data_IF_536259645387
#
_entry.id   IF_536259645387
#
_cell.length_a   1.000
_cell.length_b   1.000
_cell.length_c   1.000
_cell.angle_alpha   90.00
_cell.angle_beta   90.00
_cell.angle_gamma   90.00
#
_symmetry.space_group_name_H-M   'P 1'
#
loop_
_entity.id
_entity.type
_entity.pdbx_description
1 polymer ?
#
# COMPACT_ATOMS: atom_id res chain seq x y z
N UNK A 1 -5.51 27.60 18.66
CA UNK A 1 -6.94 27.03 19.23
C UNK A 1 -7.69 26.33 17.79
N UNK A 2 -6.86 26.50 16.54
CA UNK A 2 -7.27 25.94 15.36
C UNK A 2 -7.43 24.22 15.13
N UNK A 3 -6.65 23.58 16.32
CA UNK A 3 -6.16 21.84 15.63
C UNK A 3 -7.26 20.79 16.33
N UNK A 4 -8.05 21.53 17.11
CA UNK A 4 -9.51 20.54 17.98
C UNK A 4 -10.32 20.53 16.69
N UNK A 5 -10.96 21.47 15.79
CA UNK A 5 -12.38 20.98 14.72
C UNK A 5 -12.16 20.35 13.58
N UNK A 6 -10.84 20.37 12.96
CA UNK A 6 -10.71 19.45 12.02
C UNK A 6 -10.82 18.09 12.44
N UNK A 7 -10.09 17.67 13.57
CA UNK A 7 -10.60 16.11 14.20
C UNK A 7 -12.07 15.61 14.26
N UNK A 8 -12.72 16.36 14.46
CA UNK A 8 -14.20 16.45 14.96
C UNK A 8 -14.91 15.93 13.60
N UNK A 9 -14.86 16.51 12.51
CA UNK A 9 -15.61 16.81 11.33
C UNK A 9 -15.46 15.10 10.44
N UNK A 10 -14.00 14.58 10.61
CA UNK A 10 -13.75 13.87 9.95
C UNK A 10 -13.97 12.21 10.73
N UNK A 11 -14.05 12.75 11.68
CA UNK A 11 -15.07 11.61 13.13
C UNK A 11 -16.39 11.04 12.35
N UNK A 12 -17.44 12.26 12.61
CA UNK A 12 -18.38 12.41 11.97
C UNK A 12 -18.83 11.70 10.78
N UNK A 13 -18.00 12.11 9.97
CA UNK A 13 -17.98 11.88 8.28
C UNK A 13 -17.77 10.46 8.28
N UNK A 14 -16.70 9.81 8.62
CA UNK A 14 -16.24 8.09 8.64
C UNK A 14 -17.59 7.57 9.58
N UNK A 15 -17.79 8.10 10.99
CA UNK A 15 -19.20 7.23 11.56
C UNK A 15 -20.35 6.97 10.73
N UNK A 16 -20.53 8.04 10.05
CA UNK A 16 -22.21 8.28 9.08
C UNK A 16 -21.50 7.40 8.01
N UNK A 17 -20.96 7.14 6.85
CA UNK A 17 -20.36 6.26 6.24
C UNK A 17 -20.12 4.67 6.47
N UNK A 18 -19.83 4.50 8.02
CA UNK A 18 -19.97 3.57 8.54
C UNK A 18 -21.02 3.04 8.77
N UNK A 19 -22.06 3.79 9.50
CA UNK A 19 -23.75 3.21 9.66
C UNK A 19 -24.34 3.04 7.81
N UNK A 20 -23.72 3.28 6.86
CA UNK A 20 -24.41 3.33 5.33
C UNK A 20 -23.74 1.77 4.76
N UNK A 21 -22.41 1.33 5.08
CA UNK A 21 -22.07 0.42 4.85
C UNK A 21 -22.56 -0.86 5.54
N UNK A 22 -23.02 -0.89 6.86
CA UNK A 22 -23.58 -1.81 7.70
C UNK A 22 -24.93 -1.75 6.93
N UNK A 23 -25.72 -0.91 6.21
CA UNK A 23 -27.41 -1.13 5.74
C UNK A 23 -27.00 -1.85 4.78
N UNK A 24 -26.16 -1.67 3.71
CA UNK A 24 -26.01 -2.29 2.49
C UNK A 24 -25.69 -3.42 2.09
N UNK A 25 -25.61 -4.50 3.31
CA UNK A 25 -25.11 -5.97 3.19
C UNK A 25 -26.42 -6.86 3.29
N UNK A 26 -26.12 -7.72 1.91
CA UNK A 26 -27.21 -8.47 1.44
C UNK A 26 -27.15 -9.58 2.72
N UNK A 27 -28.30 -9.96 3.19
CA UNK A 27 -28.35 -11.48 3.83
C UNK A 27 -27.51 -12.63 3.54
N UNK A 28 -27.10 -12.53 2.18
CA UNK A 28 -26.62 -13.34 1.52
C UNK A 28 -25.06 -13.36 1.34
N UNK A 29 -24.56 -12.31 1.57
CA UNK A 29 -22.77 -12.33 1.25
C UNK A 29 -22.37 -13.10 2.47
N UNK A 30 -21.04 -13.41 1.70
CA UNK A 30 -20.31 -14.88 2.22
C UNK A 30 -19.62 -13.73 3.47
N UNK A 31 -19.62 -14.45 5.11
CA UNK A 31 -19.04 -14.36 6.05
C UNK A 31 -17.59 -15.03 5.78
N UNK A 32 -16.89 -13.65 4.95
CA UNK A 32 -15.57 -13.79 4.71
C UNK A 32 -14.84 -13.03 6.22
N UNK A 33 -13.97 -13.73 7.41
CA UNK A 33 -13.54 -13.48 8.54
C UNK A 33 -12.16 -13.09 8.04
N UNK A 34 -11.77 -12.29 8.87
CA UNK A 34 -10.36 -11.26 8.27
C UNK A 34 -9.33 -11.63 9.62
N UNK A 35 -8.47 -12.37 9.06
CA UNK A 35 -6.93 -12.71 9.89
C UNK A 35 -6.18 -11.54 9.81
N UNK A 36 -5.55 -10.90 10.95
CA UNK A 36 -4.21 -9.89 10.62
C UNK A 36 -3.26 -10.70 11.18
N UNK A 37 -1.70 -10.77 10.59
CA UNK A 37 -0.58 -11.24 10.85
C UNK A 37 -0.16 -9.46 11.61
N UNK A 38 0.91 -10.13 12.09
CA UNK A 38 1.98 -8.88 12.75
C UNK A 38 2.52 -7.61 12.14
N UNK A 39 2.85 -7.52 10.54
CA UNK A 39 2.93 -7.00 9.99
C UNK A 39 1.66 -5.86 9.19
N UNK A 40 0.69 -6.77 9.17
CA UNK A 40 -0.74 -5.69 9.01
C UNK A 40 -1.57 -5.85 9.32
N UNK A 41 -1.71 -5.03 11.26
CA UNK A 41 -2.03 -5.30 12.31
C UNK A 41 -3.52 -4.08 11.64
N UNK A 42 -3.31 -3.25 11.64
CA UNK A 42 -3.92 -2.18 11.60
C UNK A 42 -4.78 -2.46 10.06
N UNK A 43 -3.92 -2.46 9.50
CA UNK A 43 -4.64 -2.81 8.19
C UNK A 43 -5.87 -3.37 7.83
N UNK A 44 -5.54 -4.78 8.33
CA UNK A 44 -6.46 -5.84 8.66
C UNK A 44 -7.56 -5.66 9.53
N UNK A 45 -7.46 -5.15 10.34
CA UNK A 45 -8.51 -4.30 11.25
C UNK A 45 -9.19 -3.50 10.76
N UNK A 46 -9.30 -2.35 9.58
CA UNK A 46 -9.70 -1.80 8.91
C UNK A 46 -10.69 -2.00 7.85
N UNK A 47 -9.51 -3.24 7.23
CA UNK A 47 -10.42 -4.07 6.21
C UNK A 47 -11.57 -4.82 6.60
N UNK A 48 -11.78 -5.41 7.48
CA UNK A 48 -12.37 -5.94 8.54
C UNK A 48 -13.88 -5.42 9.21
N UNK A 49 -13.51 -4.16 9.17
CA UNK A 49 -14.51 -2.96 9.67
C UNK A 49 -15.06 -2.32 8.43
N UNK A 50 -14.57 -2.57 7.27
CA UNK A 50 -14.83 -1.97 5.57
C UNK A 50 -16.06 -3.51 5.31
N UNK A 51 -15.73 -4.62 5.51
CA UNK A 51 -16.19 -5.62 5.34
C UNK A 51 -17.74 -5.72 5.76
N UNK A 52 -17.18 -5.21 7.33
CA UNK A 52 -18.49 -5.59 8.34
C UNK A 52 -18.69 -6.95 8.85
N UNK A 53 -17.40 -7.41 8.91
CA UNK A 53 -17.09 -9.22 9.24
C UNK A 53 -16.13 -8.79 10.84
N UNK A 54 -15.70 -10.01 11.00
CA UNK A 54 -14.85 -10.50 12.85
C UNK A 54 -13.50 -10.11 11.99
N UNK A 55 -12.75 -9.27 13.14
CA UNK A 55 -11.49 -9.95 12.74
C UNK A 55 -10.82 -10.58 13.85
N UNK A 56 -9.70 -11.25 13.39
CA UNK A 56 -8.92 -12.17 14.29
C UNK A 56 -7.41 -11.35 14.22
N UNK A 57 -7.06 -11.19 15.64
CA UNK A 57 -5.27 -11.27 15.61
C UNK A 57 -4.56 -12.49 15.98
N UNK A 58 -4.04 -12.83 14.78
CA UNK A 58 -3.51 -14.07 15.33
C UNK A 58 -2.35 -13.87 16.29
N UNK A 59 -2.40 -14.75 17.03
CA UNK A 59 -0.52 -15.02 18.45
C UNK A 59 0.43 -15.65 17.69
N UNK A 60 1.22 -14.16 17.47
CA UNK A 60 2.18 -14.65 16.65
C UNK A 60 3.65 -14.67 17.95
N UNK A 61 4.40 -15.48 17.78
CA UNK A 61 5.53 -15.60 18.78
C UNK A 61 6.69 -15.79 18.24
N UNK A 62 7.55 -15.41 18.67
CA UNK A 62 9.20 -15.91 18.11
C UNK A 62 10.18 -16.24 19.02
N UNK A 63 10.58 -17.80 19.07
CA UNK A 63 11.55 -18.25 19.93
C UNK A 63 12.80 -17.29 20.08
N UNK A 64 13.30 -18.10 21.13
CA UNK A 64 15.05 -17.38 21.31
C UNK A 64 15.34 -17.73 20.12
N UNK A 65 15.85 -18.91 19.32
CA UNK A 65 16.83 -19.60 18.29
C UNK A 65 16.03 -18.77 17.03
N UNK A 66 14.62 -17.44 17.42
CA UNK A 66 14.29 -17.14 15.44
C UNK A 66 13.15 -17.65 15.30
N UNK A 67 12.75 -19.24 15.98
CA UNK A 67 11.74 -19.54 14.91
C UNK A 67 10.70 -18.73 15.31
N UNK A 68 9.05 -18.64 14.47
CA UNK A 68 8.19 -17.94 14.10
C UNK A 68 6.80 -19.10 15.01
N UNK A 69 6.17 -18.78 15.98
CA UNK A 69 5.37 -19.54 16.16
C UNK A 69 4.08 -18.76 16.09
N UNK A 70 2.87 -19.48 15.42
CA UNK A 70 1.38 -18.86 14.99
C UNK A 70 0.35 -19.92 15.67
N UNK A 71 -0.61 -18.74 15.97
CA UNK A 71 -1.81 -19.84 16.74
C UNK A 71 -3.04 -18.93 15.98
N UNK A 72 -3.72 -19.32 15.62
CA UNK A 72 -5.33 -18.31 15.71
C UNK A 72 -6.02 -19.27 16.92
N UNK A 73 -6.53 -17.84 17.52
CA UNK A 73 -6.90 -18.54 18.96
C UNK A 73 -8.93 -18.79 18.59
N UNK A 74 -9.43 -19.85 17.95
CA UNK A 74 -10.42 -20.02 17.29
C UNK A 74 -10.32 -21.94 17.78
N UNK A 75 -11.33 -22.42 17.78
CA UNK A 75 -11.63 -23.80 17.51
C UNK A 75 -12.57 -23.93 15.72
N UNK A 76 -12.80 -23.57 15.12
CA UNK A 76 -12.93 -23.16 14.06
C UNK A 76 -12.86 -22.22 13.15
N UNK A 77 -13.03 -22.24 11.66
CA UNK A 77 -13.09 -21.07 10.99
C UNK A 77 -14.21 -21.19 9.93
N UNK A 78 -14.63 -20.32 9.20
CA UNK A 78 -15.81 -20.25 8.52
C UNK A 78 -14.87 -21.05 6.98
N UNK A 79 -15.68 -21.24 6.10
CA UNK A 79 -14.70 -21.70 4.74
C UNK A 79 -13.88 -20.69 3.90
N UNK A 80 -14.17 -19.42 4.00
CA UNK A 80 -13.51 -18.62 3.11
C UNK A 80 -13.15 -17.12 4.36
N UNK A 81 -11.82 -17.24 4.03
CA UNK A 81 -11.29 -16.51 5.09
C UNK A 81 -10.11 -15.47 4.41
N UNK A 82 -9.87 -14.22 4.54
CA UNK A 82 -8.84 -13.62 4.03
C UNK A 82 -7.41 -13.41 5.66
N UNK A 83 -6.61 -13.67 4.67
CA UNK A 83 -5.42 -13.59 5.92
C UNK A 83 -4.70 -12.05 5.43
N UNK A 84 -4.31 -11.05 5.87
CA UNK A 84 -3.55 -10.44 5.91
C UNK A 84 -2.21 -9.66 6.67
N UNK A 85 -1.07 -9.97 5.36
CA UNK A 85 0.26 -9.90 5.98
C UNK A 85 0.92 -9.63 4.95
N UNK A 86 2.50 -8.62 5.11
CA UNK A 86 3.14 -8.32 4.22
C UNK A 86 4.08 -9.53 3.67
N UNK A 87 4.96 -9.43 3.16
CA UNK A 87 6.40 -10.38 2.82
C UNK A 87 7.58 -9.67 2.85
N UNK A 88 7.35 -8.49 3.89
CA UNK A 88 8.58 -7.86 4.29
C UNK A 88 8.60 -7.35 5.66
N UNK A 89 9.53 -7.86 6.35
CA UNK A 89 10.78 -8.20 6.14
C UNK A 89 10.97 -9.74 5.56
N UNK A 90 11.73 -10.32 5.59
CA UNK A 90 11.51 -11.70 5.20
C UNK A 90 10.69 -12.29 6.42
N UNK A 91 11.07 -12.64 7.68
CA UNK A 91 10.41 -13.11 8.66
C UNK A 91 9.14 -12.86 8.48
N UNK A 92 8.32 -12.29 7.57
CA UNK A 92 6.73 -11.74 7.54
C UNK A 92 6.05 -12.83 6.39
N UNK A 93 7.32 -13.08 5.47
CA UNK A 93 6.76 -13.81 4.37
C UNK A 93 6.54 -15.56 5.60
N UNK A 94 7.18 -15.79 5.94
CA UNK A 94 7.34 -16.98 6.98
C UNK A 94 6.07 -16.89 8.06
N UNK A 95 6.11 -15.99 8.48
CA UNK A 95 4.58 -15.96 9.33
C UNK A 95 3.32 -16.14 8.73
N UNK A 96 3.63 -15.49 6.73
CA UNK A 96 1.93 -15.59 5.95
C UNK A 96 1.72 -16.92 5.46
N UNK A 97 2.98 -17.93 5.41
CA UNK A 97 2.44 -19.41 5.26
C UNK A 97 2.13 -19.65 6.32
N UNK A 98 2.93 -19.73 7.59
CA UNK A 98 2.26 -20.14 8.96
C UNK A 98 0.86 -20.06 9.19
N UNK A 99 -0.09 -19.10 8.74
CA UNK A 99 -1.26 -18.18 8.84
C UNK A 99 -2.19 -18.84 7.73
N UNK A 100 -1.83 -19.24 6.70
CA UNK A 100 -2.53 -19.84 5.51
C UNK A 100 -2.52 -20.98 6.11
N UNK A 101 -1.48 -21.92 6.69
CA UNK A 101 -1.50 -23.18 7.26
C UNK A 101 -2.41 -23.55 8.72
N UNK A 102 -2.27 -22.48 9.50
CA UNK A 102 -3.27 -22.44 10.75
C UNK A 102 -4.73 -22.53 10.20
N UNK A 103 -4.59 -21.12 9.46
CA UNK A 103 -6.58 -20.97 8.53
C UNK A 103 -6.93 -22.17 8.05
N UNK A 104 -6.37 -23.09 7.28
CA UNK A 104 -6.03 -24.37 6.73
C UNK A 104 -6.57 -25.34 7.78
N UNK A 105 -6.03 -25.45 8.53
CA UNK A 105 -5.80 -26.78 10.07
C UNK A 105 -7.23 -26.09 11.09
N UNK A 106 -8.21 -25.55 10.84
CA UNK A 106 -8.85 -24.87 11.53
C UNK A 106 -10.23 -25.05 10.43
N UNK A 107 -10.21 -25.17 9.45
CA UNK A 107 -11.42 -25.69 8.35
C UNK A 107 -11.29 -24.72 7.24
N UNK A 108 -10.86 -23.62 7.14
CA UNK A 108 -10.64 -22.65 5.65
C UNK A 108 -10.54 -23.19 4.77
N UNK A 109 -11.60 -23.63 3.54
CA UNK A 109 -11.23 -24.24 2.39
C UNK A 109 -10.63 -23.37 1.31
N UNK A 110 -10.86 -21.74 1.39
CA UNK A 110 -10.66 -21.19 0.33
C UNK A 110 -10.20 -19.95 1.34
N UNK A 111 -8.81 -19.62 0.72
CA UNK A 111 -7.69 -18.47 1.79
C UNK A 111 -7.66 -17.12 0.21
N UNK A 112 -7.97 -16.16 0.93
CA UNK A 112 -7.90 -15.34 0.35
C UNK A 112 -6.77 -14.39 1.03
N UNK A 113 -5.56 -14.60 0.17
CA UNK A 113 -4.12 -13.96 0.74
C UNK A 113 -4.14 -12.44 0.59
N UNK A 114 -3.89 -10.86 1.46
CA UNK A 114 -3.91 -9.64 1.03
C UNK A 114 -2.39 -9.53 1.54
N UNK A 115 -1.49 -8.63 0.13
CA UNK A 115 -0.11 -8.84 0.51
C UNK A 115 0.01 -7.22 0.31
N UNK A 116 -0.30 -6.25 1.50
CA UNK A 116 -0.32 -5.32 1.00
C UNK A 116 0.49 -4.24 0.41
N UNK A 117 1.96 -5.02 1.30
CA UNK A 117 3.05 -4.62 0.36
C UNK A 117 4.11 -6.01 0.08
N UNK A 118 4.09 -6.32 -1.59
CA UNK A 118 4.82 -7.19 -1.88
C UNK A 118 6.49 -7.37 -1.63
N UNK A 119 7.08 -7.68 -0.93
CA UNK A 119 8.88 -7.84 -1.06
C UNK A 119 9.15 -8.50 -2.41
N UNK A 120 10.33 -8.13 -2.72
CA UNK A 120 10.93 -8.97 -3.59
C UNK A 120 10.13 -8.33 -4.99
N UNK A 121 9.26 -7.69 -5.30
CA UNK A 121 8.28 -7.39 -6.76
C UNK A 121 9.84 -6.61 -7.48
N UNK A 122 10.78 -6.42 -7.06
CA UNK A 122 11.67 -5.33 -8.07
C UNK A 122 12.54 -6.52 -8.68
N UNK A 123 13.06 -7.97 -8.34
CA UNK A 123 13.75 -8.83 -8.91
C UNK A 123 12.57 -9.29 -9.55
N UNK A 124 11.82 -8.92 -10.72
CA UNK A 124 11.20 -9.95 -11.41
C UNK A 124 11.33 -10.51 -13.15
N UNK A 125 12.93 -10.03 -13.21
CA UNK A 125 14.05 -10.75 -14.10
C UNK A 125 15.16 -10.99 -13.91
N UNK A 126 16.19 -11.65 -14.18
CA UNK A 126 17.49 -12.19 -14.09
C UNK A 126 18.52 -10.75 -15.03
N UNK A 127 19.05 -10.06 -14.18
CA UNK A 127 19.87 -9.10 -14.89
C UNK A 127 21.56 -9.63 -14.90
N UNK A 128 21.78 -10.74 -14.27
CA UNK A 128 23.25 -11.94 -14.55
C UNK A 128 22.14 -12.92 -14.57
N UNK A 129 23.63 -14.10 -15.20
CA UNK A 129 23.39 -15.25 -15.13
C UNK A 129 24.14 -15.65 -13.62
N UNK A 130 22.49 -16.90 -12.96
CA UNK A 130 22.96 -17.06 -11.43
C UNK A 130 21.77 -16.44 -10.63
N UNK A 131 21.30 -15.08 -10.93
CA UNK A 131 20.34 -14.73 -10.05
C UNK A 131 19.32 -15.58 -9.78
N UNK A 132 18.98 -15.42 -8.72
CA UNK A 132 17.40 -15.93 -8.27
C UNK A 132 16.14 -15.07 -9.26
N UNK A 133 15.14 -15.35 -9.45
CA UNK A 133 14.12 -14.71 -9.54
C UNK A 133 13.21 -14.43 -8.41
N UNK A 134 13.63 -13.32 -8.01
CA UNK A 134 12.83 -13.84 -6.34
C UNK A 134 11.45 -13.38 -6.53
N UNK A 135 11.10 -12.41 -7.09
CA UNK A 135 9.49 -12.28 -7.05
C UNK A 135 8.83 -13.67 -7.40
N UNK A 136 9.11 -14.71 -8.32
CA UNK A 136 8.28 -15.77 -8.43
C UNK A 136 8.76 -16.91 -7.52
N UNK A 137 9.79 -16.91 -6.79
CA UNK A 137 9.92 -18.10 -5.59
C UNK A 137 9.03 -17.31 -4.52
N UNK A 138 8.57 -16.08 -4.65
CA UNK A 138 7.43 -15.33 -3.18
C UNK A 138 6.08 -16.05 -3.79
N UNK A 139 5.99 -15.68 -4.52
CA UNK A 139 4.36 -15.69 -5.45
C UNK A 139 4.52 -17.60 -5.42
N UNK A 140 5.21 -18.28 -5.94
CA UNK A 140 4.72 -19.82 -5.65
C UNK A 140 4.95 -20.67 -4.07
N UNK A 141 5.51 -19.54 -2.98
CA UNK A 141 5.44 -19.60 -1.71
C UNK A 141 4.12 -19.59 -1.61
N UNK A 142 3.44 -18.64 -1.20
CA UNK A 142 2.33 -17.96 -1.27
C UNK A 142 1.38 -18.75 -1.85
N UNK A 143 1.28 -19.00 -3.24
CA UNK A 143 0.56 -20.37 -3.69
C UNK A 143 -0.03 -21.63 -2.93
N UNK A 144 0.98 -22.00 -2.34
CA UNK A 144 0.27 -23.07 -1.40
C UNK A 144 -0.67 -23.58 -0.71
N UNK A 145 -0.84 -21.93 0.32
CA UNK A 145 -1.93 -22.11 1.23
C UNK A 145 -3.25 -21.11 0.75
N UNK A 146 -2.75 -20.24 -0.65
CA UNK A 146 -3.62 -19.00 -1.12
C UNK A 146 -4.12 -19.78 -2.00
N UNK A 147 -5.48 -19.33 -2.46
CA UNK A 147 -6.58 -19.46 -3.48
C UNK A 147 -6.45 -18.32 -4.85
N UNK A 148 -6.95 -16.87 -3.47
CA UNK A 148 -6.53 -15.86 -4.32
C UNK A 148 -5.62 -14.67 -3.75
N UNK A 149 -4.72 -13.84 -4.40
CA UNK A 149 -3.74 -13.55 -4.26
C UNK A 149 -3.99 -12.04 -4.52
N UNK A 150 -4.41 -11.28 -3.66
CA UNK A 150 -4.64 -9.82 -3.70
C UNK A 150 -3.57 -8.86 -3.08
N UNK A 151 -2.78 -7.85 -4.08
CA UNK A 151 -1.71 -7.12 -4.05
C UNK A 151 -2.53 -5.73 -3.90
N UNK A 152 -1.28 -4.78 -3.29
CA UNK A 152 -2.05 -3.49 -3.31
C UNK A 152 -0.49 -2.60 -4.14
N UNK A 153 -0.83 -2.02 -5.34
CA UNK A 153 0.22 -1.27 -6.42
C UNK A 153 1.52 -1.77 -6.42
N UNK A 154 1.23 -3.56 -7.18
CA UNK A 154 2.45 -4.19 -7.09
C UNK A 154 3.85 -3.81 -8.15
N UNK A 155 4.73 -3.58 -8.12
CA UNK A 155 5.61 -2.86 -8.98
C UNK A 155 5.68 -2.93 -10.03
N UNK A 156 5.67 -4.47 -10.65
CA UNK A 156 5.19 -5.07 -11.75
C UNK A 156 4.40 -5.79 -11.35
N UNK A 157 3.07 -5.62 -12.49
CA UNK A 157 1.47 -6.51 -12.27
C UNK A 157 2.23 -8.12 -12.49
N UNK A 158 2.57 -7.81 -13.79
CA UNK A 158 3.11 -9.37 -14.83
C UNK A 158 3.64 -10.41 -13.80
N UNK A 159 4.28 -10.33 -12.40
CA UNK A 159 4.71 -10.99 -11.63
C UNK A 159 3.38 -11.64 -11.20
N UNK A 160 2.33 -11.75 -11.12
CA UNK A 160 1.00 -12.02 -10.60
C UNK A 160 0.26 -13.55 -11.48
N UNK A 161 1.03 -13.32 -13.12
CA UNK A 161 0.58 -14.07 -13.94
C UNK A 161 1.79 -15.63 -13.13
N UNK A 162 2.45 -15.46 -12.58
CA UNK A 162 3.08 -16.58 -12.16
C UNK A 162 1.96 -17.32 -10.62
N UNK A 163 1.20 -16.80 -10.54
CA UNK A 163 0.16 -17.32 -9.46
C UNK A 163 -0.44 -17.82 -10.35
N UNK A 164 -0.87 -19.53 -10.16
CA UNK A 164 -1.86 -20.26 -10.52
C UNK A 164 -3.62 -20.00 -10.13
N UNK A 165 -3.84 -19.29 -9.26
CA UNK A 165 -4.88 -18.92 -8.56
C UNK A 165 -5.73 -17.74 -9.14
N UNK A 166 -6.43 -17.28 -8.06
CA UNK A 166 -6.70 -15.35 -8.75
C UNK A 166 -6.36 -14.36 -8.20
N UNK A 167 -6.04 -13.41 -8.94
CA UNK A 167 -4.70 -12.43 -9.17
C UNK A 167 -6.31 -10.86 -8.79
N UNK A 168 -5.68 -10.19 -8.03
CA UNK A 168 -5.94 -9.21 -8.38
C UNK A 168 -5.27 -8.08 -7.16
N UNK A 169 -4.41 -7.11 -8.24
CA UNK A 169 -3.84 -5.95 -7.56
C UNK A 169 -4.84 -4.39 -7.68
N UNK A 170 -4.50 -3.97 -6.68
CA UNK A 170 -5.53 -3.13 -5.53
C UNK A 170 -4.78 -1.87 -5.97
N UNK A 171 -5.66 -0.24 -6.77
CA UNK A 171 -4.94 0.81 -7.20
C UNK A 171 -5.15 1.80 -5.65
N UNK A 172 -3.59 2.12 -5.09
CA UNK A 172 -4.23 2.79 -3.65
C UNK A 172 -4.16 4.63 -4.34
N UNK A 173 -4.20 5.10 -5.50
CA UNK A 173 -4.27 6.19 -6.06
C UNK A 173 -5.91 6.61 -5.24
N UNK A 174 -7.05 5.83 -5.81
CA UNK A 174 -8.16 6.60 -5.36
C UNK A 174 -8.22 6.78 -3.47
N UNK A 175 -7.97 6.11 -2.96
CA UNK A 175 -7.14 6.40 -1.54
C UNK A 175 -6.25 7.77 -1.60
N UNK A 176 -5.82 7.60 -1.78
CA UNK A 176 -4.88 8.94 -1.89
C UNK A 176 -5.16 9.99 -2.71
N UNK A 177 -6.42 10.10 -3.41
CA UNK A 177 -7.14 11.36 -4.16
C UNK A 177 -7.98 12.01 -2.87
N UNK A 178 -8.56 10.67 -2.40
CA UNK A 178 -9.83 10.82 -1.62
C UNK A 178 -9.22 12.16 -0.44
N UNK A 179 -7.84 11.80 0.15
CA UNK A 179 -7.10 11.67 1.18
C UNK A 179 -7.05 13.78 0.75
N UNK A 180 -6.60 13.64 -0.06
CA UNK A 180 -5.63 15.10 -0.66
C UNK A 180 -7.23 16.41 -0.93
N UNK A 181 -8.35 15.41 -1.52
CA UNK A 181 -9.30 16.12 -1.66
C UNK A 181 -9.76 17.58 -0.88
N UNK A 182 -10.06 18.58 -1.66
CA UNK A 182 -10.15 19.92 -0.36
C UNK A 182 -9.22 20.26 0.14
N UNK A 183 -8.13 19.87 0.05
CA UNK A 183 -6.61 20.00 0.12
C UNK A 183 -5.84 21.23 -0.22
N UNK A 184 -6.38 21.76 -1.28
CA UNK A 184 -5.52 22.95 -2.40
C UNK A 184 -4.48 22.70 -2.91
N UNK A 185 -4.81 21.39 -3.71
CA UNK A 185 -3.57 20.80 -4.24
C UNK A 185 -3.79 21.24 -5.85
N UNK A 186 -2.76 22.06 -6.13
CA UNK A 186 -2.77 22.55 -7.76
C UNK A 186 -2.45 21.45 -8.95
N UNK A 187 -1.06 21.24 -8.15
CA UNK A 187 -0.01 20.14 -9.27
C UNK A 187 -0.22 18.88 -8.70
N UNK A 188 -0.22 17.99 -9.29
CA UNK A 188 0.30 16.40 -8.62
C UNK A 188 1.50 16.25 -9.98
N UNK A 189 2.79 15.48 -9.04
CA UNK A 189 3.93 15.74 -10.35
C UNK A 189 4.50 13.88 -10.02
N UNK A 190 4.62 13.06 -11.47
CA UNK A 190 5.19 12.24 -11.05
C UNK A 190 6.91 12.48 -11.34
N UNK A 191 7.55 11.49 -10.35
CA UNK A 191 9.13 11.80 -10.02
C UNK A 191 9.31 11.08 -11.46
N UNK A 192 8.59 10.55 -11.95
CA UNK A 192 8.97 9.89 -13.43
C UNK A 192 8.06 9.00 -14.10
N UNK A 193 8.20 8.92 -15.78
CA UNK A 193 7.46 8.48 -16.30
C UNK A 193 6.64 7.20 -15.51
N UNK A 194 7.06 6.22 -14.79
CA UNK A 194 6.69 4.90 -14.74
C UNK A 194 5.68 5.38 -13.58
N UNK A 195 5.58 6.72 -13.09
CA UNK A 195 4.15 6.95 -11.54
C UNK A 195 3.57 7.59 -12.63
N UNK A 196 3.70 7.98 -13.79
CA UNK A 196 2.40 8.92 -14.31
C UNK A 196 0.85 8.44 -14.27
N UNK A 197 0.98 7.38 -14.35
CA UNK A 197 -0.66 6.74 -14.63
C UNK A 197 -1.01 6.59 -12.57
N UNK A 198 -0.87 6.36 -11.90
CA UNK A 198 -1.19 6.68 -10.43
C UNK A 198 -0.90 8.12 -10.18
N UNK A 199 0.05 8.91 -10.11
CA UNK A 199 -0.11 10.70 -10.32
C UNK A 199 -1.69 11.34 -11.35
N UNK A 200 -1.76 10.55 -12.40
CA UNK A 200 -2.89 10.87 -13.23
C UNK A 200 -4.27 10.53 -12.32
N UNK A 201 -4.28 9.44 -11.72
CA UNK A 201 -5.62 8.77 -10.88
C UNK A 201 -5.60 9.39 -9.88
N UNK A 202 -4.96 9.97 -9.20
CA UNK A 202 -4.77 10.31 -7.82
C UNK A 202 -5.13 11.93 -8.81
N UNK A 203 -5.05 12.72 -9.58
CA UNK A 203 -4.96 14.46 -10.08
C UNK A 203 -6.68 14.17 -10.53
N UNK A 204 -6.96 13.17 -11.20
CA UNK A 204 -8.37 12.98 -11.51
C UNK A 204 -9.53 13.15 -10.25
N UNK A 205 -8.82 12.68 -9.18
CA UNK A 205 -10.01 12.34 -7.96
C UNK A 205 -10.16 14.23 -7.26
N UNK A 206 -8.73 14.43 -7.44
CA UNK A 206 -8.60 15.94 -6.45
C UNK A 206 -8.92 17.30 -7.56
N UNK A 207 -8.93 17.00 -8.68
CA UNK A 207 -9.23 18.15 -10.01
C UNK A 207 -7.79 18.73 -10.36
N UNK A 208 -7.15 18.27 -9.95
CA UNK A 208 -5.38 19.09 -10.13
C UNK A 208 -4.78 18.93 -11.75
N UNK A 209 -4.13 19.87 -12.13
CA UNK A 209 -3.19 19.28 -13.43
C UNK A 209 -1.95 18.14 -12.90
N UNK A 210 -1.60 17.54 -14.08
CA UNK A 210 -0.49 16.53 -13.68
C UNK A 210 0.38 16.40 -14.23
N UNK A 211 1.57 16.33 -14.23
CA UNK A 211 2.74 16.54 -14.93
C UNK A 211 3.96 15.41 -14.62
N UNK A 212 5.08 15.32 -14.96
CA UNK A 212 6.14 14.17 -14.33
C UNK A 212 7.40 14.92 -14.66
N UNK A 213 8.51 14.40 -14.09
CA UNK A 213 9.99 15.07 -14.50
C UNK A 213 10.67 13.97 -14.97
N UNK A 214 11.33 14.27 -16.26
CA UNK A 214 12.26 13.52 -17.01
C UNK A 214 13.57 13.32 -15.95
N UNK A 215 13.98 12.23 -15.99
CA UNK A 215 15.26 11.58 -15.51
C UNK A 215 16.48 11.33 -16.76
N UNK A 216 17.26 12.74 -16.90
CA UNK A 216 18.74 12.26 -17.57
C UNK A 216 19.74 11.10 -16.82
N UNK A 217 20.03 10.05 -16.94
CA UNK A 217 21.07 9.88 -16.32
C UNK A 217 22.41 10.24 -17.44
N UNK A 218 23.13 10.62 -16.17
CA UNK A 218 24.63 10.87 -16.34
C UNK A 218 25.58 10.11 -16.38
N UNK A 219 25.86 9.45 -15.30
CA UNK A 219 26.04 8.06 -14.63
C UNK A 219 25.48 7.10 -14.42
N UNK A 220 26.04 6.09 -14.00
CA UNK A 220 25.92 4.26 -13.26
C UNK A 220 25.14 5.06 -11.65
N UNK A 221 25.28 6.17 -11.32
CA UNK A 221 25.30 6.75 -9.95
C UNK A 221 24.79 7.94 -9.75
N UNK A 222 24.95 8.93 -10.88
CA UNK A 222 24.25 10.39 -10.78
C UNK A 222 22.91 10.19 -11.59
N UNK A 223 22.11 10.49 -10.97
CA UNK A 223 20.63 10.87 -11.61
C UNK A 223 20.50 12.58 -11.61
N UNK A 224 20.53 13.05 -13.02
CA UNK A 224 19.79 14.48 -12.58
C UNK A 224 18.43 14.30 -13.21
N UNK A 225 17.44 14.64 -12.39
CA UNK A 225 16.68 15.26 -13.21
C UNK A 225 16.62 16.14 -14.11
N UNK A 226 16.30 16.41 -15.59
CA UNK A 226 16.34 17.43 -16.24
C UNK A 226 14.58 18.32 -16.09
N UNK A 227 14.90 19.53 -16.33
CA UNK A 227 13.84 20.06 -16.06
C UNK A 227 12.60 20.21 -17.29
N UNK A 228 11.59 19.20 -17.47
CA UNK A 228 11.00 19.32 -18.42
C UNK A 228 10.02 20.69 -18.05
N UNK A 229 9.52 21.98 -18.69
CA UNK A 229 8.57 22.92 -18.50
C UNK A 229 7.39 22.97 -17.50
N UNK A 230 7.74 22.41 -16.53
CA UNK A 230 6.68 21.63 -15.14
C UNK A 230 6.55 23.06 -14.58
N UNK A 231 5.22 23.50 -14.79
CA UNK A 231 4.53 25.15 -14.57
C UNK A 231 4.20 24.88 -13.04
N UNK A 232 5.38 25.15 -12.33
CA UNK A 232 5.44 24.95 -10.73
C UNK A 232 5.09 25.81 -9.54
N UNK A 233 4.87 27.37 -10.47
CA UNK A 233 5.18 28.71 -9.90
C UNK A 233 4.14 29.29 -9.21
N UNK A 234 4.07 29.56 -7.99
CA UNK A 234 3.43 29.79 -7.02
C UNK A 234 2.15 28.30 -6.92
N UNK A 235 2.60 27.17 -7.20
CA UNK A 235 1.57 26.11 -6.74
C UNK A 235 1.88 25.48 -5.73
N UNK A 236 1.14 24.58 -4.84
CA UNK A 236 0.92 23.59 -3.86
C UNK A 236 1.21 22.23 -4.91
N UNK A 237 2.27 21.91 -4.94
CA UNK A 237 2.45 20.29 -5.60
C UNK A 237 2.59 19.07 -4.30
N UNK A 238 2.37 18.36 -5.42
CA UNK A 238 1.59 16.92 -4.67
C UNK A 238 2.27 15.98 -5.49
N UNK A 239 4.00 15.29 -4.99
CA UNK A 239 4.79 14.49 -5.41
C UNK A 239 3.92 12.74 -5.12
N UNK A 240 3.50 12.11 -6.05
CA UNK A 240 3.31 10.73 -6.12
C UNK A 240 3.75 9.86 -6.62
N UNK A 241 4.25 8.43 -5.66
CA UNK A 241 5.00 7.74 -6.08
C UNK A 241 4.26 6.07 -5.38
N UNK A 242 4.65 4.96 -6.10
CA UNK A 242 4.88 3.65 -5.43
C UNK A 242 5.36 3.24 -4.49
N UNK A 243 6.50 3.51 -4.38
CA UNK A 243 7.52 3.30 -3.28
C UNK A 243 8.66 4.32 -2.68
N UNK A 244 8.67 4.94 -1.35
CA UNK A 244 9.82 5.84 -0.73
C UNK A 244 10.39 4.55 -0.22
N UNK A 245 11.80 4.71 -0.68
CA UNK A 245 12.82 4.04 -0.11
C UNK A 245 13.59 4.44 0.15
N UNK A 246 14.64 4.94 -0.11
CA UNK A 246 16.06 5.80 0.50
C UNK A 246 15.55 7.04 0.09
N UNK A 247 14.42 7.26 -0.44
CA UNK A 247 13.85 9.14 -0.85
C UNK A 247 14.70 9.66 -1.88
N UNK A 248 15.66 8.90 -2.50
CA UNK A 248 16.94 10.40 -2.77
C UNK A 248 15.77 10.64 -4.60
N UNK A 249 14.74 9.61 -5.11
CA UNK A 249 14.25 10.67 -6.10
C UNK A 249 13.71 11.53 -5.49
N UNK A 250 12.18 11.28 -4.50
CA UNK A 250 11.37 11.99 -4.22
C UNK A 250 11.97 13.55 -3.45
N UNK A 251 13.28 13.65 -3.06
CA UNK A 251 14.20 14.74 -2.38
C UNK A 251 14.65 15.73 -3.76
N UNK A 252 15.08 14.63 -4.66
CA UNK A 252 15.55 15.48 -6.26
C UNK A 252 14.34 15.88 -6.45
N UNK A 253 13.26 15.90 -6.99
CA UNK A 253 11.83 16.14 -7.15
C UNK A 253 11.37 17.14 -6.35
N UNK A 254 11.26 17.04 -5.35
CA UNK A 254 10.87 18.19 -4.27
C UNK A 254 12.18 19.44 -4.20
N UNK A 255 13.28 19.05 -4.36
CA UNK A 255 13.59 20.27 -4.94
C UNK A 255 13.74 21.25 -6.28
N UNK A 256 13.52 20.10 -7.16
CA UNK A 256 13.13 20.91 -8.36
C UNK A 256 11.91 21.94 -8.43
N UNK A 257 11.28 21.43 -7.75
CA UNK A 257 9.98 22.36 -7.98
C UNK A 257 9.91 23.32 -6.83
N UNK A 258 10.75 23.62 -5.95
CA UNK A 258 11.23 24.44 -5.28
C UNK A 258 11.85 25.79 -5.93
N UNK A 259 12.87 24.78 -6.24
CA UNK A 259 13.55 25.75 -7.93
C UNK A 259 12.23 26.29 -8.83
N UNK A 260 12.07 25.64 -9.34
CA UNK A 260 10.48 26.06 -10.48
C UNK A 260 9.73 26.86 -9.57
N UNK A 261 9.59 27.22 -8.28
CA UNK A 261 8.67 28.37 -7.96
C UNK A 261 7.95 27.76 -6.88
N UNK A 262 7.25 26.51 -6.71
CA UNK A 262 6.13 26.15 -6.19
C UNK A 262 6.26 26.20 -4.94
N UNK A 263 4.88 26.85 -4.54
CA UNK A 263 4.74 27.52 -2.64
C UNK A 263 4.97 26.31 -1.62
N UNK A 264 4.32 25.09 -1.88
CA UNK A 264 5.04 23.85 -0.72
C UNK A 264 4.65 23.16 -2.09
N UNK A 265 5.66 21.50 -0.95
CA UNK A 265 5.94 20.67 -2.21
C UNK A 265 5.15 19.39 -0.94
N UNK A 266 4.50 18.52 -1.61
CA UNK A 266 4.67 17.38 -0.49
C UNK A 266 4.32 16.24 -1.14
N UNK A 267 4.74 15.06 -0.11
CA UNK A 267 5.21 13.88 -1.12
C UNK A 267 4.34 12.82 -0.28
N UNK A 268 3.49 12.06 -1.44
CA UNK A 268 2.99 10.67 -0.59
C UNK A 268 3.38 9.35 -1.58
N UNK A 269 3.35 8.08 -0.99
CA UNK A 269 3.43 6.37 -1.79
C UNK A 269 2.58 6.20 -1.39
N UNK A 270 2.58 5.20 -1.95
CA UNK A 270 1.56 3.47 -1.28
C UNK A 270 2.54 2.70 -0.66
N UNK A 271 3.86 2.77 -0.80
CA UNK A 271 4.62 1.68 0.38
C UNK A 271 5.46 2.95 0.67
N UNK A 272 5.69 3.01 2.08
CA UNK A 272 6.69 3.96 2.64
C UNK A 272 7.66 2.86 3.29
N UNK A 273 8.85 2.22 2.80
CA UNK A 273 10.11 1.71 3.57
C UNK A 273 10.94 3.08 4.18
N UNK A 274 11.13 3.73 3.98
CA UNK A 274 11.71 4.98 4.69
C UNK A 274 13.51 4.81 4.96
N UNK A 275 13.93 3.68 4.51
CA UNK A 275 15.13 3.20 4.85
C UNK A 275 16.21 4.47 4.82
N UNK A 276 17.62 4.28 5.48
CA UNK A 276 18.24 5.11 5.58
C UNK A 276 18.13 6.75 5.91
N UNK A 277 17.42 6.25 6.77
CA UNK A 277 16.76 7.80 7.57
C UNK A 277 15.84 8.43 6.14
N UNK A 278 15.47 8.29 5.83
CA UNK A 278 14.79 9.11 4.34
C UNK A 278 13.58 9.97 4.85
N UNK A 279 13.00 9.50 5.70
CA UNK A 279 11.74 10.25 6.27
C UNK A 279 12.26 11.75 7.19
N UNK A 280 13.83 11.86 7.54
CA UNK A 280 14.04 12.79 8.19
C UNK A 280 14.95 13.49 6.95
N UNK A 281 15.14 12.81 6.13
CA UNK A 281 15.80 13.89 4.96
C UNK A 281 14.33 14.63 3.95
N UNK A 282 13.61 13.67 4.09
CA UNK A 282 12.44 14.36 3.19
C UNK A 282 11.21 15.66 4.08
N UNK A 283 11.51 15.66 5.44
CA UNK A 283 11.15 16.50 5.89
C UNK A 283 11.84 17.62 5.92
N UNK A 284 13.12 17.61 5.62
CA UNK A 284 13.40 19.20 5.35
C UNK A 284 13.36 19.33 3.57
N UNK A 285 12.89 18.79 2.88
CA UNK A 285 12.49 19.26 1.83
C UNK A 285 11.17 19.10 1.08
N UNK A 286 10.44 18.63 2.18
CA UNK A 286 8.77 18.71 1.53
C UNK A 286 8.53 19.27 2.97
N UNK A 287 7.09 19.54 2.94
CA UNK A 287 6.01 20.57 3.68
C UNK A 287 5.68 19.41 4.86
N UNK A 288 5.24 18.38 4.03
CA UNK A 288 5.05 17.25 4.36
C UNK A 288 4.97 15.82 3.78
N UNK A 289 5.34 14.55 4.59
CA UNK A 289 5.13 13.40 3.62
C UNK A 289 4.40 12.51 4.23
N UNK A 290 3.62 11.47 3.67
CA UNK A 290 2.29 10.61 3.75
C UNK A 290 2.81 9.57 3.30
N UNK A 291 2.26 8.37 3.79
CA UNK A 291 2.14 7.39 2.64
C UNK A 291 0.59 6.45 3.54
N UNK A 292 0.19 5.29 2.57
CA UNK A 292 -0.70 4.27 2.80
C UNK A 292 -0.12 3.73 4.00
N UNK A 293 -0.93 3.03 4.43
CA UNK A 293 -1.29 1.83 5.67
C UNK A 293 -1.02 0.62 4.99
N UNK A 294 -0.47 0.81 4.32
CA UNK A 294 0.41 -0.51 3.23
C UNK A 294 2.02 -1.22 4.33
N UNK A 295 2.53 -0.42 4.71
CA UNK A 295 3.59 -0.59 5.50
C UNK A 295 3.41 0.06 6.47
N UNK A 296 2.86 0.12 7.86
CA UNK A 296 2.79 0.63 8.85
C UNK A 296 4.04 1.35 9.35
N UNK A 297 4.16 2.88 9.68
CA UNK A 297 5.16 3.76 10.14
C UNK A 297 4.17 4.79 10.59
N UNK A 298 5.24 6.07 10.82
CA UNK A 298 4.50 7.65 11.78
C UNK A 298 3.84 8.05 10.71
N UNK A 299 3.96 7.59 9.51
CA UNK A 299 3.50 8.72 8.14
C UNK A 299 1.98 8.01 7.55
N UNK A 300 2.03 6.51 7.50
CA UNK A 300 1.28 5.86 7.27
C UNK A 300 -0.62 6.40 7.64
N UNK A 301 -0.96 7.41 7.15
CA UNK A 301 -2.15 7.99 7.69
C UNK A 301 -3.68 7.73 6.48
N UNK A 302 -2.81 7.17 5.34
CA UNK A 302 -3.97 6.87 4.07
C UNK A 302 -4.60 4.91 3.97
N UNK A 303 -5.63 4.63 4.46
CA UNK A 303 -6.07 3.54 4.67
C UNK A 303 -6.32 3.03 3.41
N UNK A 304 -5.94 2.16 2.72
CA UNK A 304 -6.47 1.12 1.73
C UNK A 304 -7.56 0.05 1.55
N UNK A 305 -7.79 0.09 2.89
CA UNK A 305 -9.02 -0.91 3.17
C UNK A 305 -10.39 -1.02 2.26
N UNK A 306 -10.93 0.81 1.62
CA UNK A 306 -12.02 0.69 1.50
C UNK A 306 -11.69 0.49 -0.10
N UNK A 307 -10.63 0.73 -1.06
CA UNK A 307 -10.19 -0.59 -2.14
C UNK A 307 -10.44 -1.75 -2.18
N UNK A 308 -9.68 -2.29 -1.01
CA UNK A 308 -9.07 -3.94 -0.86
C UNK A 308 -11.15 -4.64 -0.86
N UNK A 309 -11.86 -3.63 0.39
CA UNK A 309 -13.22 -4.27 0.35
C UNK A 309 -13.91 -4.14 -0.83
N UNK A 310 -13.54 -3.09 -2.00
CA UNK A 310 -14.51 -2.73 -3.31
C UNK A 310 -14.14 -4.47 -4.41
N UNK A 311 -12.80 -4.59 -4.17
CA UNK A 311 -12.30 -6.25 -4.89
C UNK A 311 -12.52 -7.06 -4.44
N UNK A 312 -12.90 -7.34 -3.68
CA UNK A 312 -13.01 -8.67 -2.35
C UNK A 312 -15.02 -8.66 -2.67
N UNK A 313 -15.80 -7.62 -2.70
CA UNK A 313 -16.88 -7.86 -3.32
C UNK A 313 -17.09 -8.08 -4.66
N UNK A 314 -16.40 -8.11 -5.68
CA UNK A 314 -16.25 -7.83 -6.86
C UNK A 314 -16.89 -6.63 -7.51
N UNK A 315 -16.49 -5.30 -6.99
CA UNK A 315 -17.47 -4.22 -7.40
C UNK A 315 -16.15 -3.01 -7.90
N UNK A 316 -14.84 -3.49 -8.60
CA UNK A 316 -14.04 -3.17 -9.33
C UNK A 316 -13.08 -4.00 -10.17
#
# INVERSE_FOLDING_TARGET
MASARGRMYGHRAFMAARLDSLKKRSANDPIMLVIGGTSSRNLAQDLAQELGTKFIQANVVRFPDGECYVRIEEEELDDEVIVVQNTHPDTSLVEALLLQDAAAGLGARKITTVVPYFGYARQDERFKTGEALSAKVMIKALELGSKHLVTIDVHKPIILDWFKGETSDVHAAPCVGRFFDGHGIDLVLAPDEGAMQRASEVAKVIGADVDHLEKTRLSGEVVRMAPKNVDAKDKHALIVDDIISTGGTIEAAANQLKILGAKSVIAVCTHGLFTKNALDRLRKCCNAVYSTNTIENEVSVISVAPQIARVLRGQI
#
